data_IF_570518617877
#
_entry.id   IF_570518617877
#
_cell.length_a   1.000
_cell.length_b   1.000
_cell.length_c   1.000
_cell.angle_alpha   90.00
_cell.angle_beta   90.00
_cell.angle_gamma   90.00
#
_symmetry.space_group_name_H-M   'P 1'
#
loop_
_entity.id
_entity.type
_entity.pdbx_description
1 polymer ?
#
# COMPACT_ATOMS: atom_id res chain seq x y z
N UNK A 1 -4.01 11.80 -24.71
CA UNK A 1 -5.35 11.37 -24.42
C UNK A 1 -6.24 11.94 -25.78
N UNK A 2 -6.41 13.33 -25.38
CA UNK A 2 -7.22 13.92 -26.44
C UNK A 2 -6.96 14.50 -27.40
N UNK A 3 -6.03 13.79 -28.44
CA UNK A 3 -5.02 14.12 -29.53
C UNK A 3 -5.60 12.86 -30.51
N UNK A 4 -5.71 11.49 -29.69
CA UNK A 4 -6.40 10.04 -29.99
C UNK A 4 -8.13 9.99 -29.84
N UNK A 5 -8.46 10.02 -28.94
CA UNK A 5 -9.74 10.13 -28.66
C UNK A 5 -10.47 11.57 -28.39
N UNK A 6 -12.01 11.03 -28.34
CA UNK A 6 -12.81 11.87 -27.59
C UNK A 6 -13.12 11.99 -26.32
N UNK A 7 -12.56 12.84 -25.88
CA UNK A 7 -12.06 12.70 -24.27
C UNK A 7 -12.89 14.23 -23.42
N UNK A 8 -13.54 13.20 -22.55
CA UNK A 8 -13.81 14.40 -21.09
C UNK A 8 -13.03 14.03 -20.08
N UNK A 9 -12.68 15.22 -19.83
CA UNK A 9 -11.87 14.81 -18.22
C UNK A 9 -12.67 15.60 -17.43
N UNK A 10 -12.54 14.52 -15.65
CA UNK A 10 -13.08 15.11 -14.64
C UNK A 10 -11.69 16.21 -14.55
N UNK A 11 -12.60 17.94 -14.20
CA UNK A 11 -11.89 19.13 -14.20
C UNK A 11 -11.53 18.71 -12.47
N UNK A 12 -11.68 18.89 -12.20
CA UNK A 12 -12.00 19.22 -10.38
C UNK A 12 -10.54 18.36 -9.70
N UNK A 13 -10.64 17.05 -10.50
CA UNK A 13 -9.28 16.27 -9.73
C UNK A 13 -10.02 15.95 -8.18
N UNK A 14 -10.78 15.83 -8.23
CA UNK A 14 -12.04 15.15 -7.30
C UNK A 14 -12.52 13.58 -7.58
N UNK A 15 -12.41 12.65 -6.58
CA UNK A 15 -13.18 11.70 -6.62
C UNK A 15 -15.13 12.11 -7.11
N UNK A 16 -15.38 11.15 -8.41
CA UNK A 16 -16.65 11.58 -9.11
C UNK A 16 -17.48 10.77 -7.95
N UNK A 17 -18.51 11.73 -7.73
CA UNK A 17 -19.78 11.43 -7.19
C UNK A 17 -20.22 10.07 -7.62
N UNK A 18 -21.70 9.08 -7.42
CA UNK A 18 -22.45 8.16 -7.79
C UNK A 18 -23.24 8.62 -9.30
N UNK A 19 -23.91 10.18 -9.60
CA UNK A 19 -24.70 10.78 -10.02
C UNK A 19 -23.83 10.91 -11.38
N UNK A 20 -22.72 11.75 -11.00
CA UNK A 20 -21.36 11.73 -12.34
C UNK A 20 -20.98 11.00 -13.10
N UNK A 21 -20.73 9.68 -11.62
CA UNK A 21 -20.52 8.52 -13.11
C UNK A 21 -21.13 8.01 -13.50
N UNK A 22 -22.04 7.75 -13.14
CA UNK A 22 -23.91 7.70 -14.15
C UNK A 22 -23.78 8.20 -15.32
N UNK A 23 -23.52 9.63 -15.31
CA UNK A 23 -24.03 10.71 -16.12
C UNK A 23 -22.36 10.17 -17.05
N UNK A 24 -21.52 9.87 -16.63
CA UNK A 24 -19.81 9.35 -17.38
C UNK A 24 -20.14 8.22 -18.28
N UNK A 25 -20.76 6.94 -17.60
CA UNK A 25 -21.13 5.62 -18.18
C UNK A 25 -22.10 5.65 -19.05
N UNK A 26 -23.08 6.78 -18.87
CA UNK A 26 -24.22 6.68 -20.33
C UNK A 26 -23.87 7.00 -21.59
N UNK A 27 -22.68 8.45 -20.79
CA UNK A 27 -22.06 8.69 -22.57
C UNK A 27 -20.68 8.36 -23.09
N UNK A 28 -20.14 7.49 -22.44
CA UNK A 28 -19.09 7.05 -23.21
C UNK A 28 -19.06 5.71 -23.36
N UNK A 29 -17.99 5.06 -24.20
CA UNK A 29 -17.90 3.78 -24.80
C UNK A 29 -16.24 2.79 -23.96
N UNK A 30 -15.63 3.68 -23.58
CA UNK A 30 -14.69 3.32 -22.26
C UNK A 30 -14.52 4.52 -21.39
N UNK A 31 -14.77 4.15 -19.90
CA UNK A 31 -14.49 4.60 -19.03
C UNK A 31 -13.13 4.41 -18.17
N UNK A 32 -12.74 5.63 -17.97
CA UNK A 32 -11.50 5.96 -16.85
C UNK A 32 -11.43 5.87 -15.75
N UNK A 33 -11.69 5.51 -15.13
CA UNK A 33 -11.78 5.88 -13.07
C UNK A 33 -10.46 5.43 -12.76
N UNK A 34 -10.85 6.35 -10.98
CA UNK A 34 -9.09 6.47 -10.45
C UNK A 34 -9.64 5.15 -9.77
N UNK A 35 -8.77 4.92 -8.46
CA UNK A 35 -8.93 3.97 -7.34
C UNK A 35 -10.00 4.49 -6.38
N UNK A 36 -10.43 5.79 -6.46
CA UNK A 36 -11.34 6.18 -5.32
C UNK A 36 -12.74 6.84 -5.61
N UNK A 37 -13.15 6.17 -7.65
CA UNK A 37 -14.12 6.32 -7.87
C UNK A 37 -15.19 4.71 -7.53
N UNK A 38 -15.78 4.66 -7.12
CA UNK A 38 -16.50 3.52 -6.42
C UNK A 38 -17.77 2.98 -7.69
N UNK A 39 -16.97 1.63 -8.45
CA UNK A 39 -18.06 1.51 -9.22
C UNK A 39 -18.79 -0.10 -8.98
N UNK A 40 -19.72 -0.20 -8.14
CA UNK A 40 -20.41 -0.98 -7.78
C UNK A 40 -21.56 -1.79 -8.67
N UNK A 41 -21.59 -3.22 -8.19
CA UNK A 41 -22.77 -3.90 -9.00
C UNK A 41 -24.01 -2.92 -9.19
N UNK A 42 -24.97 -2.29 -8.10
CA UNK A 42 -25.77 -1.55 -8.62
C UNK A 42 -25.79 -0.93 -9.64
N UNK A 43 -24.47 0.29 -10.07
CA UNK A 43 -23.95 1.39 -10.97
C UNK A 43 -23.67 0.62 -12.31
N UNK A 44 -23.42 -0.89 -11.97
CA UNK A 44 -22.88 -1.48 -13.38
C UNK A 44 -24.33 -1.95 -13.85
N UNK A 45 -25.44 -2.61 -13.13
CA UNK A 45 -26.37 -2.70 -13.21
C UNK A 45 -27.00 -1.76 -14.36
N UNK A 46 -26.95 -0.70 -14.16
CA UNK A 46 -27.71 0.80 -14.82
C UNK A 46 -26.71 1.07 -16.24
N UNK A 47 -25.74 0.25 -16.23
CA UNK A 47 -24.51 0.28 -17.36
C UNK A 47 -25.16 0.73 -18.62
N UNK A 48 -25.19 1.42 -19.76
CA UNK A 48 -25.73 1.18 -21.28
C UNK A 48 -24.99 0.28 -21.78
N UNK A 49 -25.77 -0.74 -23.13
CA UNK A 49 -24.57 -1.45 -23.94
C UNK A 49 -23.75 -0.75 -24.39
N UNK A 50 -23.52 0.99 -24.53
CA UNK A 50 -22.71 1.26 -25.10
C UNK A 50 -21.01 1.26 -24.53
N UNK A 51 -21.15 1.46 -22.94
CA UNK A 51 -19.87 1.00 -22.17
C UNK A 51 -19.67 -0.31 -22.60
N UNK A 52 -18.47 -0.01 -23.15
CA UNK A 52 -17.52 -1.40 -23.19
C UNK A 52 -16.33 -1.61 -22.54
N UNK A 53 -15.83 -0.80 -22.05
CA UNK A 53 -14.34 -0.83 -21.23
C UNK A 53 -14.50 -0.06 -20.14
N UNK A 54 -13.74 -0.35 -19.16
CA UNK A 54 -13.04 0.42 -17.86
C UNK A 54 -11.86 -0.27 -17.42
N UNK A 55 -11.14 1.36 -18.23
CA UNK A 55 -9.94 1.08 -18.00
C UNK A 55 -9.32 1.91 -16.80
N UNK A 56 -9.41 0.68 -15.57
CA UNK A 56 -8.67 1.46 -14.19
C UNK A 56 -7.36 2.12 -14.70
N UNK A 57 -7.32 3.34 -14.12
CA UNK A 57 -5.98 3.85 -13.85
C UNK A 57 -5.22 3.93 -12.56
N UNK A 58 -5.07 2.68 -12.43
CA UNK A 58 -4.83 2.24 -10.92
C UNK A 58 -4.55 0.30 -11.46
N UNK A 59 -3.10 -0.02 -10.45
CA UNK A 59 -3.13 -0.93 -10.33
C UNK A 59 -4.35 -1.94 -9.23
N UNK A 60 -4.78 -1.61 -8.07
CA UNK A 60 -5.78 -2.03 -7.66
C UNK A 60 -6.85 -2.07 -8.58
N UNK A 61 -8.52 -2.74 -7.98
CA UNK A 61 -9.62 -2.92 -9.03
C UNK A 61 -10.13 -3.02 -7.85
N UNK A 62 -10.43 -2.98 -6.65
CA UNK A 62 -11.44 -3.17 -5.26
C UNK A 62 -12.05 -2.39 -5.62
N UNK A 63 -12.52 -1.10 -6.35
CA UNK A 63 -13.46 -0.58 -6.47
C UNK A 63 -14.49 -0.53 -7.91
N UNK A 64 -14.03 -1.54 -8.34
CA UNK A 64 -14.70 -2.06 -9.51
C UNK A 64 -15.30 -3.51 -9.13
N UNK A 65 -16.69 -3.38 -9.24
CA UNK A 65 -17.12 -5.06 -9.07
C UNK A 65 -17.17 -5.84 -10.21
N UNK A 66 -16.08 -6.63 -10.34
CA UNK A 66 -15.75 -7.69 -11.39
C UNK A 66 -16.57 -8.63 -12.09
N UNK A 67 -17.20 -8.83 -10.78
CA UNK A 67 -18.58 -9.85 -11.65
C UNK A 67 -19.77 -9.83 -12.28
N UNK A 68 -19.91 -8.53 -11.40
CA UNK A 68 -21.58 -7.59 -12.33
C UNK A 68 -20.60 -7.06 -13.76
N UNK A 69 -19.23 -6.26 -14.22
CA UNK A 69 -19.17 -6.30 -14.89
C UNK A 69 -18.63 -6.88 -16.03
N UNK A 70 -18.41 -8.32 -15.58
CA UNK A 70 -18.02 -9.52 -16.68
C UNK A 70 -19.53 -10.07 -17.16
N UNK A 71 -20.50 -10.01 -16.03
CA UNK A 71 -22.02 -10.17 -16.23
C UNK A 71 -22.49 -9.07 -17.34
N UNK A 72 -22.25 -7.72 -17.58
CA UNK A 72 -22.47 -7.27 -18.37
C UNK A 72 -21.55 -6.80 -19.56
N UNK A 73 -20.73 -7.69 -19.75
CA UNK A 73 -19.78 -8.09 -20.75
C UNK A 73 -19.09 -6.75 -21.05
N UNK A 74 -18.61 -5.73 -19.83
CA UNK A 74 -17.81 -5.30 -19.59
C UNK A 74 -16.08 -5.29 -19.79
N UNK A 75 -15.49 -5.29 -20.40
CA UNK A 75 -13.70 -5.63 -20.11
C UNK A 75 -13.50 -4.33 -18.97
N UNK A 76 -12.25 -4.82 -18.39
CA UNK A 76 -11.81 -4.02 -17.01
C UNK A 76 -10.34 -4.35 -17.80
N UNK A 77 -10.09 -3.32 -17.32
CA UNK A 77 -8.23 -3.49 -17.72
C UNK A 77 -7.62 -2.25 -16.24
N UNK A 78 -6.49 -2.93 -15.69
CA UNK A 78 -6.07 -1.87 -14.80
C UNK A 78 -4.30 -1.73 -15.06
N UNK A 79 -3.79 -1.12 -14.37
CA UNK A 79 -2.24 -0.97 -14.64
C UNK A 79 -1.19 -1.57 -13.87
N UNK A 80 -0.84 -2.50 -13.93
CA UNK A 80 -0.51 -3.42 -12.99
C UNK A 80 1.66 -3.24 -13.44
N UNK A 81 2.01 -3.23 -12.25
CA UNK A 81 3.69 -2.87 -12.20
C UNK A 81 3.90 -1.13 -12.15
N UNK A 82 3.40 -0.30 -12.73
CA UNK A 82 3.56 0.84 -13.36
C UNK A 82 3.97 1.42 -11.75
N UNK A 83 3.83 1.25 -10.35
CA UNK A 83 4.20 1.63 -9.55
C UNK A 83 4.98 1.35 -8.38
N UNK A 84 5.53 -0.05 -8.67
CA UNK A 84 6.24 -0.88 -8.14
C UNK A 84 7.25 0.15 -7.17
N UNK A 85 8.41 0.29 -7.77
CA UNK A 85 9.36 1.18 -7.51
C UNK A 85 9.35 2.24 -6.71
N UNK A 86 8.11 3.18 -6.95
CA UNK A 86 7.72 4.03 -6.53
C UNK A 86 7.43 3.94 -5.06
N UNK A 87 6.45 2.86 -5.09
CA UNK A 87 5.82 2.39 -3.95
C UNK A 87 6.51 1.56 -2.88
N UNK A 88 8.15 1.06 -3.68
CA UNK A 88 8.87 0.46 -3.09
C UNK A 88 9.55 1.58 -2.11
N UNK A 89 10.37 2.75 -2.36
CA UNK A 89 10.84 3.56 -2.30
C UNK A 89 10.28 4.61 -1.11
N UNK A 90 9.03 4.62 -1.53
CA UNK A 90 7.97 5.57 -0.34
C UNK A 90 8.06 4.84 0.98
N UNK A 91 8.19 3.16 0.66
CA UNK A 91 7.86 2.28 1.83
C UNK A 91 8.98 2.50 2.50
N UNK A 92 10.50 2.26 2.01
CA UNK A 92 11.84 2.52 2.70
C UNK A 92 11.73 3.97 3.33
N UNK A 93 11.62 4.97 2.60
CA UNK A 93 11.31 6.28 3.26
C UNK A 93 10.48 5.94 4.63
N UNK A 94 9.05 5.51 4.71
CA UNK A 94 8.14 5.24 5.90
C UNK A 94 9.77 4.61 6.93
N UNK A 95 9.61 3.93 6.40
CA UNK A 95 10.39 2.53 7.56
C UNK A 95 11.93 3.23 8.01
N UNK A 96 12.67 4.01 7.54
CA UNK A 96 13.10 5.31 7.91
C UNK A 96 12.85 6.30 8.64
N UNK A 97 12.09 6.91 8.44
CA UNK A 97 11.42 8.28 8.62
C UNK A 97 11.04 8.07 10.47
N UNK A 98 9.99 6.47 11.24
CA UNK A 98 9.94 6.57 12.16
C UNK A 98 10.60 6.57 12.67
N UNK A 99 11.22 5.52 13.08
CA UNK A 99 12.74 5.07 13.82
C UNK A 99 13.57 6.14 14.08
N UNK A 100 13.81 6.82 13.07
CA UNK A 100 14.95 8.19 12.72
C UNK A 100 14.14 9.26 13.10
N UNK A 101 13.25 9.33 13.56
CA UNK A 101 12.31 10.68 14.08
C UNK A 101 12.20 11.96 12.80
N UNK A 102 12.32 11.93 11.98
CA UNK A 102 12.58 12.47 10.68
C UNK A 102 11.40 13.69 10.84
N UNK A 103 10.56 13.41 11.04
CA UNK A 103 8.73 13.75 11.19
C UNK A 103 9.09 15.24 12.37
N UNK A 104 9.53 14.30 13.90
CA UNK A 104 10.43 15.37 14.10
C UNK A 104 11.31 16.52 14.13
N UNK A 105 12.29 16.12 13.70
CA UNK A 105 13.58 16.56 13.34
C UNK A 105 12.99 17.93 12.37
N UNK A 106 12.03 17.51 11.25
CA UNK A 106 11.94 18.57 10.11
C UNK A 106 11.36 19.53 10.82
N UNK A 107 9.86 19.26 12.06
CA UNK A 107 8.74 20.35 12.67
C UNK A 107 9.98 21.22 13.89
N UNK A 108 11.13 21.24 13.96
CA UNK A 108 11.71 21.43 14.86
C UNK A 108 13.06 22.07 14.37
N UNK A 109 12.96 21.87 13.17
CA UNK A 109 14.41 22.91 11.94
C UNK A 109 13.43 24.00 11.40
N UNK A 110 11.97 23.84 11.59
CA UNK A 110 11.25 24.92 10.64
C UNK A 110 10.30 25.88 12.15
N UNK A 111 10.33 25.12 13.24
CA UNK A 111 10.19 26.23 14.37
C UNK A 111 11.43 26.71 14.99
N UNK A 112 12.35 26.66 14.71
CA UNK A 112 13.58 27.59 14.69
C UNK A 112 13.98 27.45 16.10
N UNK A 113 13.42 26.46 17.01
CA UNK A 113 14.10 25.94 18.43
C UNK A 113 15.07 25.24 18.46
N UNK A 114 15.69 24.77 16.88
CA UNK A 114 16.95 23.95 16.93
C UNK A 114 18.29 24.83 17.67
N UNK A 115 18.91 24.25 18.50
CA UNK A 115 19.93 25.26 19.06
C UNK A 115 21.39 24.65 18.92
N UNK A 116 21.33 23.05 18.06
CA UNK A 116 22.75 22.77 17.92
C UNK A 116 22.47 21.52 18.66
N UNK A 117 23.28 20.66 18.23
CA UNK A 117 23.59 19.20 18.58
C UNK A 117 23.51 19.14 20.16
N UNK A 118 22.75 17.87 20.91
CA UNK A 118 23.29 18.05 22.29
C UNK A 118 23.56 15.73 22.22
N UNK A 119 24.06 15.95 22.74
CA UNK A 119 23.90 14.15 23.57
C UNK A 119 23.52 13.36 23.14
N UNK A 120 22.04 14.14 24.02
CA UNK A 120 20.96 12.64 24.08
C UNK A 120 19.52 13.55 23.26
N UNK A 121 19.81 14.98 22.56
CA UNK A 121 18.59 15.10 21.50
C UNK A 121 18.09 14.59 20.29
N UNK A 122 16.99 14.74 19.79
CA UNK A 122 16.75 13.89 19.07
C UNK A 122 17.38 12.09 18.80
N UNK A 123 17.58 11.32 20.00
CA UNK A 123 17.78 10.02 19.94
C UNK A 123 17.02 9.16 19.24
N UNK A 124 17.25 8.23 18.14
CA UNK A 124 16.72 7.95 17.11
C UNK A 124 17.21 6.24 17.26
N UNK A 125 16.15 5.59 16.48
CA UNK A 125 16.54 3.70 16.47
C UNK A 125 17.42 3.60 15.45
N UNK A 126 18.62 2.30 15.26
CA UNK A 126 19.01 2.10 14.39
C UNK A 126 18.33 0.96 13.05
N UNK A 127 17.95 0.93 12.23
CA UNK A 127 17.35 -0.31 11.33
C UNK A 127 18.41 -1.41 11.07
N UNK A 128 19.26 -1.70 11.01
CA UNK A 128 20.13 -2.56 10.64
C UNK A 128 20.38 -3.44 11.50
N UNK A 129 20.12 -4.71 11.30
CA UNK A 129 19.95 -5.89 12.41
C UNK A 129 18.69 -6.19 12.85
N UNK A 130 17.81 -4.97 12.20
CA UNK A 130 16.36 -5.07 12.70
C UNK A 130 15.60 -6.18 11.38
N UNK A 131 14.82 -6.75 12.28
CA UNK A 131 13.54 -7.84 11.44
C UNK A 131 12.27 -6.92 10.84
N UNK A 132 12.52 -7.17 9.54
CA UNK A 132 11.25 -6.24 8.50
C UNK A 132 10.67 -7.82 8.05
N UNK A 133 9.27 -7.74 8.91
CA UNK A 133 8.22 -8.20 8.73
C UNK A 133 7.07 -8.02 7.22
N UNK A 134 7.32 -8.64 6.19
CA UNK A 134 6.41 -7.73 4.87
C UNK A 134 5.24 -8.95 4.51
N UNK A 135 3.93 -8.93 5.02
CA UNK A 135 3.14 -9.42 4.77
C UNK A 135 2.31 -8.99 3.19
N UNK A 136 2.10 -10.25 2.39
CA UNK A 136 1.72 -9.55 1.24
C UNK A 136 2.94 -9.44 0.52
N UNK A 137 4.00 -10.56 -0.14
CA UNK A 137 5.13 -10.38 -1.04
C UNK A 137 4.42 -10.77 -2.45
N UNK A 138 4.22 -10.04 -3.40
CA UNK A 138 4.32 -9.56 -4.48
C UNK A 138 5.01 -8.58 -4.84
N UNK A 139 5.22 -8.10 -6.45
CA UNK A 139 6.23 -7.69 -6.68
C UNK A 139 6.69 -6.30 -5.81
N UNK A 140 5.53 -5.02 -5.37
CA UNK A 140 6.05 -4.46 -4.61
C UNK A 140 6.98 -5.31 -3.04
N UNK A 141 6.45 -6.22 -2.07
CA UNK A 141 6.80 -6.86 -1.29
C UNK A 141 8.17 -7.27 -1.71
N UNK A 142 8.56 -7.57 -2.71
CA UNK A 142 9.87 -8.27 -3.19
C UNK A 142 10.67 -6.62 -3.47
N UNK A 143 9.97 -5.50 -4.37
CA UNK A 143 11.44 -4.54 -4.53
C UNK A 143 11.70 -3.74 -2.96
N UNK A 144 10.70 -3.94 -1.95
CA UNK A 144 10.96 -3.24 -0.78
C UNK A 144 12.10 -4.42 0.33
N UNK A 145 11.63 -6.11 0.21
CA UNK A 145 12.63 -6.54 0.64
C UNK A 145 14.23 -6.59 0.05
N UNK A 146 14.56 -6.28 -1.48
CA UNK A 146 15.52 -5.91 -2.09
C UNK A 146 16.50 -4.51 -1.63
N UNK A 147 15.58 -3.83 -1.40
CA UNK A 147 15.90 -2.23 -0.53
C UNK A 147 16.06 -2.63 0.60
N UNK A 148 15.39 -2.85 1.76
CA UNK A 148 15.86 -3.01 3.02
C UNK A 148 17.26 -3.99 3.35
N UNK A 149 17.55 -5.10 2.59
CA UNK A 149 18.42 -5.42 2.36
C UNK A 149 19.87 -4.83 2.65
N UNK A 150 19.99 -3.81 1.61
CA UNK A 150 20.74 -2.50 1.23
C UNK A 150 20.94 -1.99 2.93
N UNK A 151 19.89 -1.70 3.52
CA UNK A 151 20.13 -1.05 5.05
C UNK A 151 20.19 -2.44 5.97
N UNK A 152 20.74 -3.39 5.70
CA UNK A 152 21.35 -4.56 6.82
C UNK A 152 19.76 -5.21 7.54
N UNK A 153 18.52 -5.06 7.05
CA UNK A 153 17.58 -5.41 7.69
C UNK A 153 17.44 -6.78 7.03
N UNK A 154 16.92 -7.86 8.21
CA UNK A 154 16.68 -9.12 8.34
C UNK A 154 15.43 -9.07 7.38
N UNK A 155 15.29 -9.94 6.31
CA UNK A 155 13.30 -9.56 6.11
C UNK A 155 13.18 -11.06 6.18
N UNK A 156 11.82 -11.39 6.77
CA UNK A 156 10.44 -12.17 6.81
C UNK A 156 9.32 -11.51 6.45
N UNK A 157 9.30 -12.82 5.15
CA UNK A 157 7.94 -12.37 4.74
C UNK A 157 6.69 -13.60 4.87
N UNK A 158 5.40 -13.18 4.81
CA UNK A 158 4.43 -14.22 4.83
C UNK A 158 3.72 -13.55 3.39
N UNK A 159 2.99 -14.69 2.85
CA UNK A 159 2.14 -15.21 1.54
C UNK A 159 1.37 -16.28 1.36
N UNK A 160 0.14 -16.27 0.61
CA UNK A 160 -0.35 -18.09 0.58
C UNK A 160 0.59 -18.85 -0.01
N UNK A 161 1.03 -18.33 -0.76
CA UNK A 161 2.09 -19.37 -1.98
C UNK A 161 3.35 -19.29 -1.61
N UNK A 162 4.17 -19.77 -1.07
CA UNK A 162 5.51 -20.14 -0.51
C UNK A 162 6.60 -19.61 -1.97
N UNK A 163 7.53 -18.77 -1.90
CA UNK A 163 8.32 -18.72 -3.27
C UNK A 163 9.11 -19.68 -3.23
N UNK A 164 9.94 -20.42 -4.30
CA UNK A 164 10.98 -21.14 -4.18
C UNK A 164 11.95 -20.83 -3.70
N UNK A 165 12.45 -22.21 -3.16
CA UNK A 165 13.74 -21.82 -2.05
C UNK A 165 15.00 -20.92 -3.09
N UNK A 166 14.91 -21.29 -4.07
CA UNK A 166 16.12 -20.80 -4.51
C UNK A 166 16.04 -19.05 -4.80
N UNK A 167 14.79 -18.75 -5.05
CA UNK A 167 14.53 -17.42 -4.87
C UNK A 167 14.48 -16.92 -3.36
N UNK A 168 14.29 -17.37 -2.79
CA UNK A 168 14.20 -17.05 -1.41
C UNK A 168 15.69 -16.58 -0.97
N UNK A 169 16.70 -17.56 -1.41
CA UNK A 169 17.82 -17.78 -1.11
C UNK A 169 18.47 -16.48 -1.79
N UNK A 170 18.48 -16.25 -3.30
CA UNK A 170 18.69 -15.19 -4.02
C UNK A 170 18.01 -13.67 -3.43
N UNK A 171 17.03 -13.38 -3.13
CA UNK A 171 16.38 -12.79 -2.19
C UNK A 171 16.77 -12.57 -0.78
N UNK A 172 17.54 -13.42 -0.39
CA UNK A 172 17.73 -13.37 1.25
C UNK A 172 16.58 -13.29 1.95
N UNK A 173 15.56 -14.36 1.86
CA UNK A 173 14.36 -13.74 2.74
C UNK A 173 14.26 -15.02 3.26
N UNK A 174 13.43 -15.04 4.68
CA UNK A 174 12.75 -15.74 5.09
C UNK A 174 11.62 -16.04 4.86
N UNK A 175 10.71 -17.15 5.23
CA UNK A 175 9.56 -17.53 4.31
C UNK A 175 9.01 -18.13 6.28
N UNK A 176 7.60 -17.24 6.84
CA UNK A 176 7.08 -17.94 7.95
C UNK A 176 5.43 -17.94 7.75
N UNK A 177 4.91 -19.08 7.64
CA UNK A 177 3.45 -19.62 7.36
C UNK A 177 2.67 -18.71 8.34
N UNK A 178 3.30 -18.42 9.53
CA UNK A 178 2.31 -18.25 10.45
C UNK A 178 2.48 -16.79 10.90
N UNK A 179 1.37 -16.07 10.01
CA UNK A 179 1.55 -14.63 10.46
C UNK A 179 1.42 -14.32 12.22
N UNK A 180 1.19 -14.90 13.08
CA UNK A 180 1.75 -14.08 14.54
C UNK A 180 2.70 -14.05 15.06
N UNK A 181 3.28 -15.72 14.63
CA UNK A 181 5.34 -15.93 14.74
C UNK A 181 5.76 -14.56 14.00
N UNK A 182 5.05 -14.75 12.51
CA UNK A 182 6.11 -13.54 11.92
C UNK A 182 5.74 -12.04 12.70
N UNK A 183 4.61 -11.34 13.15
CA UNK A 183 4.23 -10.91 14.21
C UNK A 183 4.99 -10.31 15.27
N UNK A 184 5.63 -11.59 15.95
CA UNK A 184 6.02 -11.53 17.10
C UNK A 184 6.91 -11.27 17.02
N UNK A 185 7.92 -11.39 15.98
CA UNK A 185 9.59 -11.86 15.95
C UNK A 185 9.55 -9.94 14.79
N UNK A 186 8.93 -9.95 13.91
CA UNK A 186 8.70 -8.53 13.30
C UNK A 186 9.21 -7.26 14.26
N UNK A 187 10.56 -6.24 14.41
CA UNK A 187 10.73 -4.74 14.60
C UNK A 187 9.28 -4.25 13.73
N UNK A 188 9.73 -4.37 12.27
CA UNK A 188 8.76 -3.56 11.29
C UNK A 188 7.86 -4.31 10.88
N UNK A 189 6.82 -4.13 10.82
CA UNK A 189 5.78 -4.85 9.63
C UNK A 189 5.69 -3.68 8.77
N UNK A 190 5.58 -4.10 7.45
CA UNK A 190 5.13 -3.90 6.06
C UNK A 190 3.81 -4.82 5.99
N UNK A 191 2.64 -4.06 5.15
CA UNK A 191 1.57 -4.57 4.68
C UNK A 191 1.77 -4.26 3.26
N UNK A 192 1.64 -5.21 2.07
CA UNK A 192 1.68 -5.20 0.58
C UNK A 192 0.58 -6.31 -0.29
N UNK A 193 -0.46 -6.58 1.15
CA UNK A 193 -1.73 -7.58 0.87
C UNK A 193 -2.68 -6.98 0.44
N UNK A 194 -3.40 -7.10 -0.71
CA UNK A 194 -4.19 -6.72 -1.35
C UNK A 194 -5.87 -6.79 -0.38
N UNK A 195 -6.60 -6.02 0.02
CA UNK A 195 -7.67 -5.53 0.83
C UNK A 195 -8.97 -6.68 0.73
N UNK A 196 -8.80 -7.57 1.56
CA UNK A 196 -10.17 -9.00 1.15
C UNK A 196 -10.85 -8.81 2.60
N UNK A 197 -11.71 -9.27 2.37
CA UNK A 197 -12.73 -9.67 3.70
C UNK A 197 -11.26 -10.57 4.57
N UNK A 198 -10.60 -11.38 4.23
CA UNK A 198 -9.55 -12.18 5.05
C UNK A 198 -8.41 -11.17 5.62
N UNK A 199 -8.03 -10.23 5.25
CA UNK A 199 -6.90 -9.30 5.11
C UNK A 199 -7.46 -7.73 5.25
N UNK A 200 -9.00 -7.47 5.56
CA UNK A 200 -9.48 -6.28 6.68
C UNK A 200 -9.16 -6.48 8.29
N UNK A 201 -8.37 -5.39 8.73
CA UNK A 201 -8.42 -5.45 10.05
C UNK A 201 -6.94 -6.44 10.37
N UNK A 202 -6.18 -7.02 9.76
CA UNK A 202 -5.13 -7.61 9.57
C UNK A 202 -4.52 -7.48 10.89
N UNK A 203 -3.60 -6.38 10.85
CA UNK A 203 -2.58 -5.52 12.11
C UNK A 203 -4.13 -5.36 13.25
N UNK A 204 -4.59 -6.09 13.83
CA UNK A 204 -5.24 -5.45 14.83
C UNK A 204 -4.65 -5.01 16.45
N UNK A 205 -5.37 -4.48 17.18
CA UNK A 205 -4.84 -4.26 18.26
C UNK A 205 -4.24 -5.78 18.92
N UNK A 206 -4.41 -7.17 19.57
CA UNK A 206 -3.73 -8.19 19.63
C UNK A 206 -2.54 -8.31 19.00
N UNK A 207 -2.18 -8.27 17.84
CA UNK A 207 -1.11 -8.67 17.36
C UNK A 207 -0.45 -7.25 17.19
N UNK A 208 -0.95 -6.10 17.45
CA UNK A 208 -0.18 -4.89 18.03
C UNK A 208 0.66 -5.12 19.31
N UNK A 209 -0.10 -5.76 20.33
CA UNK A 209 0.33 -5.97 21.91
C UNK A 209 1.41 -7.28 21.76
N UNK A 210 1.69 -8.10 20.22
CA UNK A 210 2.42 -9.18 20.46
C UNK A 210 3.55 -8.21 19.62
N UNK A 211 3.84 -7.15 19.02
CA UNK A 211 4.88 -6.38 19.02
C UNK A 211 5.90 -5.53 20.17
N UNK A 212 4.33 -5.10 21.37
CA UNK A 212 5.15 -4.51 21.89
C UNK A 212 6.10 -4.82 22.97
N UNK A 213 6.48 -6.19 22.83
CA UNK A 213 7.39 -6.79 23.52
C UNK A 213 8.70 -6.88 23.21
N UNK A 214 8.59 -6.16 21.34
CA UNK A 214 10.09 -6.37 20.87
C UNK A 214 10.48 -5.23 20.34
N UNK A 215 10.19 -3.84 21.08
CA UNK A 215 10.27 -2.39 20.71
C UNK A 215 10.02 -2.09 18.93
N UNK A 216 8.71 -2.93 18.50
CA UNK A 216 8.40 -2.73 17.04
C UNK A 216 7.90 -1.34 16.71
N UNK A 217 8.08 -1.13 15.21
CA UNK A 217 7.66 -0.22 14.77
C UNK A 217 6.30 -0.44 13.64
N UNK A 218 5.30 -0.24 13.62
CA UNK A 218 3.95 -0.82 12.51
C UNK A 218 3.64 0.43 11.08
N UNK A 219 4.71 -0.01 10.40
CA UNK A 219 4.44 0.57 9.12
C UNK A 219 3.53 0.08 8.03
N UNK A 220 2.38 0.24 7.98
CA UNK A 220 1.23 -0.29 6.88
C UNK A 220 1.20 0.78 5.96
N UNK A 221 1.62 0.45 4.55
CA UNK A 221 1.55 0.81 3.12
C UNK A 221 0.30 -0.22 2.77
N UNK A 222 -0.81 0.44 2.50
CA UNK A 222 -2.04 -0.17 1.43
C UNK A 222 -1.41 -0.42 0.16
N UNK A 223 -1.36 -0.86 -0.29
CA UNK A 223 -1.31 -0.96 -2.38
C UNK A 223 -2.41 -0.49 -2.91
N UNK A 224 -3.99 -0.04 -1.85
CA UNK A 224 -4.66 0.81 -2.82
C UNK A 224 -4.48 2.28 -2.02
N UNK A 225 -4.03 3.26 -2.21
CA UNK A 225 -4.12 4.74 -1.99
C UNK A 225 -4.64 5.55 -0.94
N UNK A 226 -3.96 5.44 0.28
CA UNK A 226 -3.82 7.20 1.03
C UNK A 226 -4.72 6.68 2.05
N UNK A 227 -4.69 6.05 3.03
CA UNK A 227 -4.89 6.53 4.36
C UNK A 227 -3.79 5.84 5.12
N UNK A 228 -2.91 7.29 5.29
CA UNK A 228 -1.61 7.70 6.58
C UNK A 228 -2.05 6.90 7.78
N UNK A 229 -2.44 6.14 8.22
CA UNK A 229 -1.88 5.69 9.99
C UNK A 229 -1.21 5.10 10.54
N UNK A 230 -0.39 6.14 11.24
CA UNK A 230 1.18 5.63 11.71
C UNK A 230 0.42 5.78 13.00
N UNK A 231 0.50 4.66 14.04
CA UNK A 231 0.44 4.21 14.98
C UNK A 231 1.79 4.40 15.87
N UNK A 232 2.54 5.26 16.33
CA UNK A 232 3.71 5.39 17.04
C UNK A 232 3.12 5.35 18.36
N UNK A 233 3.36 4.02 19.13
CA UNK A 233 2.96 3.87 20.17
C UNK A 233 4.19 3.98 21.34
N UNK A 234 4.49 4.78 21.48
CA UNK A 234 5.32 5.00 22.35
C UNK A 234 5.08 4.96 23.91
N UNK A 235 5.66 3.76 24.03
CA UNK A 235 5.59 3.14 25.74
C UNK A 235 6.53 4.26 26.90
N UNK A 236 6.06 4.27 27.60
CA UNK A 236 6.80 5.46 28.60
C UNK A 236 7.64 4.17 29.20
#
# INVERSE_FOLDING_TARGET
MAQLFDATFNADDLPMDRSKLTEAMANCDVLVPTVTDNIDADLLAAAPPRLKLIASYGAGVNHIDLAAAKAKGIMVTNTPGVFTDDTADLTMAMILNVPRRLGEGHRLMRSGEWSGWTPTGMLGHRIGGKTLGIIGFGRIGEAVAARAKAFGLNVVYNKRNRLPASVEAELGVAFEPDLDRLVSRADIISLHCPLTAETEKLINAERIAMMMYASGFIIAIRSALINFSVSAVSGQ
#
